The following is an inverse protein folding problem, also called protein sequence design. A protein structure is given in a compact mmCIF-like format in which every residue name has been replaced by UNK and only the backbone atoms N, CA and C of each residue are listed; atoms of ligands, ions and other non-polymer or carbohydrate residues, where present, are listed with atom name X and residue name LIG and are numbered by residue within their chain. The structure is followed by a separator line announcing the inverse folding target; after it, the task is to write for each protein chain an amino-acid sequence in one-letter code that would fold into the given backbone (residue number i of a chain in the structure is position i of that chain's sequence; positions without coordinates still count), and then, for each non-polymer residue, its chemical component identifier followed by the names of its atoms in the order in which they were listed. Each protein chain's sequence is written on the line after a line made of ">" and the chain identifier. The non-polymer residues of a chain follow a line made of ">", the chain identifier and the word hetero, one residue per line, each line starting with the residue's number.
data_IF_326747088821
#
_entry.id   IF_326747088821
#
_cell.length_a   1.000
_cell.length_b   1.000
_cell.length_c   1.000
_cell.angle_alpha   90.00
_cell.angle_beta   90.00
_cell.angle_gamma   90.00
#
_symmetry.space_group_name_H-M   'P 1'
#
loop_
_entity.id
_entity.type
_entity.pdbx_description
1 polymer ?
#
# COMPACT_ATOMS: atom_id res chain seq x y z
N UNK A 1 7.31 2.54 -14.96
CA UNK A 1 5.71 2.97 -15.09
C UNK A 1 6.57 4.53 -14.28
N UNK A 2 5.37 5.50 -14.32
CA UNK A 2 5.28 6.66 -13.44
C UNK A 2 4.03 7.44 -13.45
N UNK A 3 3.87 7.89 -12.19
CA UNK A 3 2.49 8.17 -11.57
C UNK A 3 2.62 9.41 -10.33
N UNK A 4 1.39 10.14 -9.70
CA UNK A 4 2.33 11.25 -8.85
C UNK A 4 1.45 10.88 -7.36
N UNK A 5 1.58 11.55 -6.81
CA UNK A 5 -0.04 11.47 -5.25
C UNK A 5 -0.83 11.35 -5.75
N UNK A 6 -1.36 12.25 -6.30
CA UNK A 6 -3.59 12.27 -6.51
C UNK A 6 -3.31 11.29 -7.08
N UNK A 7 -3.00 11.04 -8.41
CA UNK A 7 -3.13 9.51 -8.99
C UNK A 7 -3.53 8.58 -8.51
N UNK A 8 -2.24 8.09 -7.06
CA UNK A 8 -2.38 7.58 -5.85
C UNK A 8 -3.36 7.20 -5.05
N UNK A 9 -3.67 8.43 -4.52
CA UNK A 9 -4.88 9.06 -4.27
C UNK A 9 -6.27 8.95 -4.40
N UNK A 10 -6.57 8.26 -5.91
CA UNK A 10 -7.32 7.86 -6.89
C UNK A 10 -7.73 6.87 -6.92
N UNK A 11 -6.05 6.07 -7.08
CA UNK A 11 -5.88 4.84 -7.42
C UNK A 11 -6.94 4.14 -6.01
N UNK A 12 -6.00 4.19 -5.03
CA UNK A 12 -6.55 3.20 -3.87
C UNK A 12 -8.32 2.62 -3.71
N UNK A 13 -8.93 3.89 -3.57
CA UNK A 13 -10.05 3.46 -3.58
C UNK A 13 -11.25 2.71 -4.88
N UNK A 14 -10.14 3.43 -5.51
CA UNK A 14 -11.26 2.59 -6.66
C UNK A 14 -10.56 0.97 -7.30
N UNK A 15 -9.67 0.84 -6.85
CA UNK A 15 -9.43 -0.52 -6.24
C UNK A 15 -9.94 -1.17 -5.43
N UNK A 16 -10.31 -0.93 -4.25
CA UNK A 16 -10.41 -1.19 -3.54
C UNK A 16 -12.60 -1.45 -3.25
N UNK A 17 -13.22 0.05 -3.65
CA UNK A 17 -14.54 -0.57 -4.23
C UNK A 17 -15.08 -1.57 -5.17
N UNK A 18 -13.53 -2.56 -5.88
CA UNK A 18 -13.74 -3.05 -7.28
C UNK A 18 -14.56 -2.28 -8.35
N UNK A 19 -14.14 -1.03 -8.92
CA UNK A 19 -14.34 0.26 -9.72
C UNK A 19 -13.07 -0.70 -10.76
N UNK A 20 -11.89 -1.10 -10.22
CA UNK A 20 -11.19 -1.41 -11.46
C UNK A 20 -11.06 -2.72 -12.24
N UNK A 21 -11.78 -3.60 -11.16
CA UNK A 21 -10.91 -4.96 -10.77
C UNK A 21 -12.27 -5.78 -11.46
N UNK A 22 -13.73 -5.17 -10.42
CA UNK A 22 -14.70 -5.98 -10.43
C UNK A 22 -14.54 -6.29 -8.70
N UNK A 23 -15.60 -6.95 -8.22
CA UNK A 23 -15.64 -6.76 -6.51
C UNK A 23 -14.99 -8.94 -6.26
N UNK A 24 -15.39 -9.42 -6.85
CA UNK A 24 -14.97 -10.80 -6.68
C UNK A 24 -13.55 -10.68 -6.89
N UNK A 25 -12.89 -10.01 -8.23
CA UNK A 25 -11.35 -10.19 -8.34
C UNK A 25 -11.03 -9.71 -7.72
N UNK A 26 -11.25 -7.93 -7.59
CA UNK A 26 -10.45 -7.38 -6.13
C UNK A 26 -10.20 -8.08 -4.89
N UNK A 27 -11.41 -8.77 -4.39
CA UNK A 27 -11.75 -9.91 -3.40
C UNK A 27 -10.31 -11.31 -3.28
N UNK A 28 -9.78 -11.61 -4.41
CA UNK A 28 -9.18 -12.19 -4.96
C UNK A 28 -7.40 -11.53 -5.08
N UNK A 29 -7.30 -10.40 -5.87
CA UNK A 29 -6.46 -9.52 -5.43
C UNK A 29 -5.96 -9.32 -4.47
N UNK A 30 -6.50 -9.08 -3.62
CA UNK A 30 -5.94 -8.44 -2.28
C UNK A 30 -6.43 -9.35 -1.03
N UNK A 31 -6.75 -10.71 -1.25
CA UNK A 31 -6.27 -12.47 -0.51
C UNK A 31 -5.21 -12.42 -0.58
N UNK A 32 -4.92 -13.07 1.01
CA UNK A 32 -3.75 -13.24 1.53
C UNK A 32 -3.22 -14.81 0.72
N UNK A 33 -2.18 -14.87 -0.19
CA UNK A 33 -1.94 -15.91 -0.45
C UNK A 33 -0.31 -16.12 -0.12
N UNK A 34 0.25 -15.58 0.54
CA UNK A 34 1.52 -15.80 1.49
C UNK A 34 1.44 -14.91 3.05
N UNK A 35 2.07 -15.72 3.86
CA UNK A 35 1.87 -15.05 5.05
C UNK A 35 3.05 -14.85 5.73
N UNK A 36 3.84 -14.06 5.83
CA UNK A 36 4.94 -13.56 6.29
C UNK A 36 5.62 -13.65 7.92
N UNK A 37 4.22 -13.36 8.60
CA UNK A 37 4.19 -13.60 10.03
C UNK A 37 2.74 -13.34 10.65
N UNK A 38 2.69 -13.38 11.81
CA UNK A 38 1.23 -13.74 12.67
C UNK A 38 0.60 -11.69 12.23
N UNK A 39 1.04 -10.76 11.85
CA UNK A 39 0.32 -9.65 11.49
C UNK A 39 0.25 -9.52 9.56
N UNK A 40 1.13 -9.67 9.29
CA UNK A 40 1.72 -9.59 8.00
C UNK A 40 1.52 -10.52 6.77
N UNK A 41 1.01 -10.32 5.48
CA UNK A 41 1.39 -10.99 4.36
C UNK A 41 1.37 -10.60 3.20
N UNK A 42 0.68 -11.13 2.24
CA UNK A 42 1.35 -10.92 0.53
C UNK A 42 -0.13 -11.41 0.02
N UNK A 43 -1.03 -10.25 -0.63
CA UNK A 43 -1.86 -10.81 -2.16
C UNK A 43 -1.22 -10.77 -3.57
N UNK A 44 -2.20 -10.69 -4.08
CA UNK A 44 -1.21 -10.46 -5.66
C UNK A 44 -0.96 -9.28 -6.33
N UNK A 45 0.16 -9.17 -5.69
CA UNK A 45 1.24 -7.77 -6.06
C UNK A 45 1.06 -6.78 -5.13
N UNK A 46 0.94 -6.76 -3.30
CA UNK A 46 0.25 -6.34 -2.43
C UNK A 46 0.27 -6.64 -1.07
N UNK A 47 1.13 -5.66 -0.77
CA UNK A 47 1.57 -6.05 0.51
C UNK A 47 0.38 -5.90 1.29
N UNK A 48 -0.03 -6.58 2.51
CA UNK A 48 -1.28 -6.22 3.30
C UNK A 48 -1.07 -6.35 5.02
N UNK A 49 -1.66 -5.74 6.08
CA UNK A 49 -1.94 -6.88 7.14
C UNK A 49 -3.31 -7.70 7.21
N UNK A 50 -2.85 -9.05 7.85
CA UNK A 50 -3.84 -9.90 8.12
C UNK A 50 -5.20 -9.90 8.18
N UNK A 51 -5.48 -8.79 8.67
CA UNK A 51 -6.74 -8.11 9.87
C UNK A 51 -7.51 -7.53 8.64
N UNK A 52 -6.82 -7.15 7.16
CA UNK A 52 -7.50 -6.05 6.14
C UNK A 52 -7.26 -4.78 6.76
N UNK A 53 -6.58 -4.31 7.25
CA UNK A 53 -6.80 -2.84 8.00
C UNK A 53 -5.80 -2.31 7.67
N UNK A 54 -4.61 -2.64 6.34
CA UNK A 54 -3.91 -1.78 5.89
C UNK A 54 -3.57 -2.83 4.41
N UNK A 55 -3.33 -2.13 3.27
CA UNK A 55 -2.45 -2.28 2.44
C UNK A 55 -1.57 -1.65 1.91
N UNK A 56 -0.39 -1.94 1.35
CA UNK A 56 0.39 -1.31 0.67
C UNK A 56 1.03 -1.66 -0.85
N UNK A 57 2.14 -1.22 -1.77
CA UNK A 57 2.78 -1.41 -2.39
C UNK A 57 3.97 -0.56 -2.21
N UNK A 58 4.82 -1.09 -3.09
CA UNK A 58 6.65 -0.77 -2.13
C UNK A 58 7.11 -1.02 -3.71
N UNK A 59 8.19 -0.55 -3.94
CA UNK A 59 9.37 -0.29 -4.82
C UNK A 59 10.44 0.37 -4.76
N UNK A 60 11.35 -0.10 -5.18
CA UNK A 60 12.52 0.83 -5.53
C UNK A 60 13.92 0.31 -6.87
N UNK A 61 14.04 1.19 -7.25
CA UNK A 61 15.26 1.27 -8.43
C UNK A 61 16.14 2.32 -7.74
N UNK A 62 17.51 1.98 -9.02
CA UNK A 62 18.35 2.65 -8.47
C UNK A 62 18.24 4.53 -8.92
N UNK A 63 18.23 5.14 -7.78
CA UNK A 63 17.79 6.63 -7.58
C UNK A 63 16.40 6.90 -7.92
N UNK A 64 15.47 5.67 -7.25
CA UNK A 64 13.75 6.13 -7.05
C UNK A 64 13.69 5.24 -5.92
N UNK A 65 12.96 5.69 -4.61
CA UNK A 65 12.03 4.81 -3.80
C UNK A 65 10.52 5.44 -3.56
N UNK A 66 9.63 4.16 -3.53
CA UNK A 66 8.31 4.05 -3.89
C UNK A 66 7.61 3.57 -2.51
N UNK A 67 6.73 4.11 -1.87
CA UNK A 67 5.78 4.01 -0.78
C UNK A 67 4.52 4.23 -1.52
N UNK A 68 3.32 3.19 -1.27
CA UNK A 68 2.02 3.82 -1.38
C UNK A 68 0.90 3.00 -0.40
N UNK A 69 0.30 3.13 0.65
CA UNK A 69 -0.41 2.56 1.45
C UNK A 69 -1.99 3.26 1.67
N UNK A 70 -2.36 2.30 1.89
CA UNK A 70 -4.31 2.46 2.40
C UNK A 70 -4.86 1.60 3.28
N UNK A 71 -5.59 2.64 4.22
CA UNK A 71 -6.36 1.75 5.19
C UNK A 71 -7.68 2.05 5.21
N UNK A 72 -8.56 0.94 4.37
CA UNK A 72 -9.91 0.92 4.31
C UNK A 72 -10.79 1.30 5.67
N UNK A 73 -10.32 1.49 6.68
CA UNK A 73 -11.04 1.84 7.51
C UNK A 73 -11.42 3.46 7.68
N UNK A 74 -10.31 4.31 7.13
CA UNK A 74 -10.55 5.53 7.24
C UNK A 74 -10.25 6.11 5.93
N UNK A 75 -10.19 5.58 4.63
CA UNK A 75 -9.95 5.88 3.43
C UNK A 75 -8.93 6.71 3.35
N UNK A 76 -8.04 6.61 4.62
CA UNK A 76 -6.50 7.51 4.43
C UNK A 76 -5.54 6.67 2.94
N UNK A 77 -4.94 7.54 2.22
CA UNK A 77 -3.94 6.96 1.17
C UNK A 77 -2.61 7.94 1.83
N UNK A 78 -1.75 7.24 2.25
CA UNK A 78 -0.29 7.70 2.27
C UNK A 78 0.82 7.03 1.03
N UNK A 79 1.25 8.12 0.58
CA UNK A 79 2.15 7.83 -0.92
C UNK A 79 3.62 8.65 -0.56
N UNK A 80 4.56 7.78 -0.35
CA UNK A 80 6.18 8.53 -0.66
C UNK A 80 6.42 8.54 -2.28
N UNK A 81 6.80 9.59 -2.79
CA UNK A 81 7.91 9.30 -3.58
C UNK A 81 9.26 9.79 -4.01
N UNK A 82 10.32 9.00 -4.06
CA UNK A 82 11.36 9.77 -3.77
C UNK A 82 12.14 9.16 -5.18
N UNK A 83 12.87 10.11 -5.42
CA UNK A 83 14.50 10.56 -6.01
C UNK A 83 15.22 9.94 -5.59
N UNK A 84 15.91 9.09 -4.74
CA UNK A 84 16.60 8.64 -4.12
C UNK A 84 16.42 7.10 -3.71
N UNK A 85 16.80 6.01 -4.05
CA UNK A 85 16.88 4.31 -3.96
C UNK A 85 15.97 4.19 -2.21
N UNK A 86 16.74 4.66 -1.49
CA UNK A 86 16.27 4.51 -0.16
C UNK A 86 15.58 5.69 0.59
N UNK A 87 15.23 6.45 -0.13
CA UNK A 87 14.37 7.65 0.70
C UNK A 87 12.97 7.43 0.98
N UNK A 88 12.36 6.48 1.09
CA UNK A 88 11.19 6.24 1.38
C UNK A 88 11.28 5.60 2.90
N UNK A 89 11.97 4.95 3.24
CA UNK A 89 12.21 4.20 4.42
C UNK A 89 12.26 4.83 5.54
N UNK A 90 13.02 6.23 6.24
CA UNK A 90 12.12 7.14 7.36
C UNK A 90 11.29 7.36 7.63
N UNK A 91 11.01 7.99 6.14
CA UNK A 91 9.27 8.63 5.83
C UNK A 91 7.83 7.77 6.48
N UNK A 92 8.63 6.42 5.69
CA UNK A 92 7.33 5.76 6.18
C UNK A 92 7.81 5.44 7.31
N UNK A 93 8.74 5.24 8.04
CA UNK A 93 8.98 4.82 9.51
C UNK A 93 7.95 5.91 10.47
N UNK A 94 8.57 6.93 10.16
CA UNK A 94 8.09 8.46 10.70
C UNK A 94 6.12 8.40 10.80
N UNK A 95 5.95 8.38 9.36
CA UNK A 95 4.31 8.25 9.16
C UNK A 95 3.95 7.71 9.89
N UNK A 96 3.99 6.64 9.89
CA UNK A 96 3.44 5.29 10.85
C UNK A 96 3.16 5.16 12.34
N UNK A 97 4.71 6.15 13.05
CA UNK A 97 4.62 6.24 14.18
C UNK A 97 3.12 7.46 14.16
N UNK A 98 3.38 8.10 13.57
CA UNK A 98 2.82 9.70 13.55
C UNK A 98 0.94 9.34 13.45
N UNK A 99 0.61 8.37 12.60
CA UNK A 99 -0.54 7.86 12.56
C UNK A 99 -1.23 7.08 12.97
N UNK A 100 -0.35 6.22 14.49
CA UNK A 100 -0.69 5.31 15.29
C UNK A 100 -1.07 3.45 14.05
N UNK A 101 -0.02 3.68 13.02
CA UNK A 101 -0.06 2.41 11.80
C UNK A 101 0.22 1.19 13.36
N UNK A 102 -0.40 0.11 13.00
CA UNK A 102 -0.06 -0.91 13.68
C UNK A 102 1.22 -1.39 13.44
N UNK A 103 2.43 -1.18 14.36
CA UNK A 103 3.11 -2.56 14.47
C UNK A 103 3.17 -4.12 14.37
#
# INVERSE_FOLDING_TARGET
>A
MYTNAQDLQHFWPQLMRGHLLGQELTHLFTKTYHQFNDRYGYGCGVYKRLDDSEFSIEGSDAGVGFFSGYCPDSGLVVSILSNRTDGTLNIAEKIKELLNFSV
#
